data_IF_029789940336
#
_entry.id   IF_029789940336
#
_cell.length_a   1.000
_cell.length_b   1.000
_cell.length_c   1.000
_cell.angle_alpha   90.00
_cell.angle_beta   90.00
_cell.angle_gamma   90.00
#
_symmetry.space_group_name_H-M   'P 1'
#
loop_
_entity.id
_entity.type
_entity.pdbx_description
1 polymer ?
#
# COMPACT_ATOMS: atom_id res chain seq x y z
N UNK A 1 -2.11 9.68 -0.39
CA UNK A 1 -1.84 8.88 -0.17
C UNK A 1 -1.63 7.48 -0.49
N UNK A 2 -0.99 7.32 -0.65
CA UNK A 2 -0.39 6.11 -1.74
C UNK A 2 -1.00 4.57 -1.06
N UNK A 3 -1.25 3.87 -2.04
CA UNK A 3 -1.77 2.71 -1.82
C UNK A 3 -1.15 1.65 -2.86
N UNK A 4 -0.47 0.19 -3.00
CA UNK A 4 0.45 -0.08 -3.67
C UNK A 4 -1.11 -1.56 -3.20
N UNK A 5 -1.21 -1.64 -4.55
CA UNK A 5 -2.44 -2.84 -5.63
C UNK A 5 -1.82 -3.64 -5.76
N UNK A 6 -1.98 -4.91 -5.13
CA UNK A 6 -1.28 -6.11 -6.27
C UNK A 6 -2.37 -7.07 -6.58
N UNK A 7 -2.52 -7.26 -8.06
CA UNK A 7 -3.54 -8.35 -8.85
C UNK A 7 -2.50 -9.80 -8.55
N UNK A 8 -3.54 -10.07 -7.55
CA UNK A 8 -3.21 -11.97 -7.38
C UNK A 8 -3.71 -12.45 -8.61
N UNK A 9 -2.92 -13.78 -8.86
CA UNK A 9 -3.77 -14.76 -9.36
C UNK A 9 -4.21 -15.53 -8.67
N UNK A 10 -5.63 -16.16 -8.76
CA UNK A 10 -6.51 -16.66 -7.87
C UNK A 10 -6.19 -18.55 -7.79
N UNK A 11 -5.53 -18.87 -8.33
CA UNK A 11 -4.86 -20.21 -8.37
C UNK A 11 -3.68 -20.60 -7.85
N UNK A 12 -2.78 -19.58 -7.76
CA UNK A 12 -1.26 -19.35 -7.26
C UNK A 12 -0.73 -18.58 -6.09
N UNK A 13 -2.22 -17.46 -5.72
CA UNK A 13 -1.72 -16.40 -5.15
C UNK A 13 -0.57 -15.61 -5.52
N UNK A 14 -0.27 -15.98 -6.71
CA UNK A 14 1.50 -14.99 -7.32
C UNK A 14 0.93 -13.50 -7.58
N UNK A 15 1.60 -12.53 -7.41
CA UNK A 15 1.07 -11.30 -7.92
C UNK A 15 1.75 -11.16 -9.43
N UNK A 16 0.49 -11.10 -10.59
CA UNK A 16 0.59 -11.02 -11.61
C UNK A 16 1.11 -9.25 -11.72
N UNK A 17 0.28 -8.49 -11.34
CA UNK A 17 0.80 -6.73 -11.54
C UNK A 17 0.41 -6.22 -10.15
N UNK A 18 1.48 -4.92 -10.04
CA UNK A 18 0.99 -3.93 -9.32
C UNK A 18 1.18 -2.90 -9.66
N UNK A 19 -0.06 -1.99 -9.08
CA UNK A 19 0.12 -0.49 -9.12
C UNK A 19 0.07 0.26 -8.26
N UNK A 20 0.86 1.48 -7.94
CA UNK A 20 0.44 2.35 -6.89
C UNK A 20 -0.36 3.41 -7.42
N UNK A 21 -1.62 3.27 -6.75
CA UNK A 21 -3.00 4.27 -6.67
C UNK A 21 -3.17 4.95 -5.73
N UNK A 22 -3.46 6.60 -5.84
CA UNK A 22 -3.73 7.09 -4.75
C UNK A 22 -5.21 6.70 -3.91
N UNK A 23 -5.55 7.44 -2.64
CA UNK A 23 -6.70 7.27 -2.07
C UNK A 23 -8.16 7.02 -2.73
N UNK A 24 -7.91 8.18 -3.94
CA UNK A 24 -9.22 8.72 -4.75
C UNK A 24 -9.62 7.45 -5.34
N UNK A 25 -8.63 6.90 -6.16
CA UNK A 25 -8.64 6.19 -6.74
C UNK A 25 -8.56 4.72 -6.90
N UNK A 26 -7.99 3.98 -5.30
CA UNK A 26 -8.57 3.01 -5.50
C UNK A 26 -9.42 2.14 -4.91
N UNK A 27 -10.87 3.42 -4.73
CA UNK A 27 -12.02 2.74 -4.81
C UNK A 27 -12.63 1.94 -5.91
N UNK A 28 -12.01 2.71 -7.18
CA UNK A 28 -12.63 2.28 -8.12
C UNK A 28 -11.47 1.10 -8.81
N UNK A 29 -10.36 1.04 -7.87
CA UNK A 29 -9.67 -0.32 -8.37
C UNK A 29 -10.52 -1.43 -8.03
N UNK A 30 -11.00 -1.51 -6.68
CA UNK A 30 -11.42 -2.37 -5.60
C UNK A 30 -12.96 -2.76 -6.70
N UNK A 31 -13.47 -1.91 -7.25
CA UNK A 31 -15.21 -2.27 -7.43
C UNK A 31 -14.86 -2.85 -8.60
N UNK A 32 -13.49 -2.67 -9.90
CA UNK A 32 -13.50 -2.89 -11.29
C UNK A 32 -13.14 -4.58 -11.11
N UNK A 33 -12.42 -4.89 -9.64
CA UNK A 33 -11.58 -5.97 -9.32
C UNK A 33 -12.94 -6.90 -8.99
N UNK A 34 -13.77 -6.26 -7.89
CA UNK A 34 -14.87 -6.84 -7.79
C UNK A 34 -15.81 -7.35 -8.60
N UNK A 35 -15.95 -6.64 -9.64
CA UNK A 35 -17.13 -7.28 -10.68
C UNK A 35 -16.21 -8.28 -11.60
N UNK A 36 -15.03 -8.11 -11.69
CA UNK A 36 -13.95 -9.41 -12.56
C UNK A 36 -14.02 -10.74 -12.01
N UNK A 37 -13.88 -10.85 -10.26
CA UNK A 37 -13.35 -11.68 -8.98
C UNK A 37 -12.35 -11.78 -9.17
N UNK A 38 -11.15 -10.81 -9.86
CA UNK A 38 -9.66 -10.36 -9.21
C UNK A 38 -9.48 -10.23 -8.33
N UNK A 39 -8.64 -11.61 -7.69
CA UNK A 39 -8.22 -11.37 -5.94
C UNK A 39 -6.95 -9.87 -6.08
N UNK A 40 -7.30 -9.28 -5.27
CA UNK A 40 -6.86 -7.72 -4.97
C UNK A 40 -5.76 -8.08 -3.82
N UNK A 41 -4.41 -7.68 -3.18
CA UNK A 41 -3.41 -7.41 -2.30
C UNK A 41 -3.33 -6.17 -1.86
N UNK A 42 -3.93 -5.13 -1.14
CA UNK A 42 -4.14 -3.50 -1.21
C UNK A 42 -2.73 -3.64 0.24
N UNK A 43 -1.69 -2.84 -0.09
CA UNK A 43 -0.95 -2.58 1.18
C UNK A 43 -1.11 -0.38 1.37
N UNK A 44 -0.84 -0.35 2.53
CA UNK A 44 -0.14 1.27 2.53
C UNK A 44 1.19 1.48 1.39
N UNK A 45 1.18 1.77 0.58
CA UNK A 45 2.79 2.66 0.01
C UNK A 45 3.10 3.76 1.07
N UNK A 46 3.78 3.62 1.68
CA UNK A 46 5.01 4.58 2.71
C UNK A 46 6.00 4.58 1.72
N UNK A 47 6.24 6.13 1.11
CA UNK A 47 7.11 6.44 0.88
C UNK A 47 8.23 6.85 1.95
N UNK A 48 9.56 6.49 1.95
CA UNK A 48 10.29 6.17 3.18
C UNK A 48 11.21 7.73 3.12
N UNK A 49 9.77 9.33 3.46
CA UNK A 49 11.03 10.04 3.57
C UNK A 49 9.96 10.83 4.29
N UNK A 50 8.82 10.21 5.18
CA UNK A 50 8.94 10.47 6.30
C UNK A 50 8.79 9.97 7.75
N UNK A 51 9.88 9.72 8.06
CA UNK A 51 10.60 9.48 9.38
C UNK A 51 10.40 10.66 10.10
N UNK A 52 9.38 10.01 11.45
CA UNK A 52 9.33 11.36 12.25
C UNK A 52 11.03 11.04 12.65
N UNK A 53 12.18 11.73 12.87
CA UNK A 53 12.95 11.93 13.55
C UNK A 53 12.73 11.57 14.53
N UNK A 54 13.48 9.91 14.69
CA UNK A 54 13.66 9.79 16.25
C UNK A 54 14.35 10.59 17.28
N UNK A 55 13.55 11.76 17.81
CA UNK A 55 14.01 12.53 18.44
C UNK A 55 14.77 11.95 20.11
N UNK A 56 16.22 11.83 19.47
CA UNK A 56 16.97 11.25 20.84
C UNK A 56 17.01 12.64 21.27
N UNK A 57 16.12 11.99 22.51
CA UNK A 57 15.68 12.82 23.72
C UNK A 57 17.30 12.47 24.18
N UNK A 58 18.49 13.19 24.21
CA UNK A 58 19.62 13.83 24.73
C UNK A 58 19.27 14.22 25.97
N UNK A 59 18.90 13.29 27.58
CA UNK A 59 19.11 13.97 28.43
C UNK A 59 19.92 14.79 29.07
N UNK A 60 19.75 15.81 29.46
CA UNK A 60 20.96 17.04 29.91
C UNK A 60 20.79 16.65 31.52
N UNK A 61 22.07 15.85 31.99
CA UNK A 61 22.49 15.48 32.87
C UNK A 61 23.74 15.34 32.94
N UNK A 62 24.64 16.04 33.45
CA UNK A 62 25.55 16.49 34.52
C UNK A 62 26.45 17.23 34.52
#
# INVERSE_FOLDING_TARGET
MHFEILRLNDSDGRAQASVIAEASAVREIVDRAAATGARLYIRPHVHPLETPASTSATLPGA
#
